data_IF_349948666573
#
_entry.id   IF_349948666573
#
_cell.length_a   1.000
_cell.length_b   1.000
_cell.length_c   1.000
_cell.angle_alpha   90.00
_cell.angle_beta   90.00
_cell.angle_gamma   90.00
#
_symmetry.space_group_name_H-M   'P 1'
#
loop_
_entity.id
_entity.type
_entity.pdbx_description
1 polymer ?
#
# COMPACT_ATOMS: atom_id res chain seq x y z
N UNK A 1 -10.58 10.96 16.31
CA UNK A 1 -10.38 10.93 15.36
C UNK A 1 -11.20 9.40 14.85
N UNK A 2 -12.36 9.75 14.66
CA UNK A 2 -13.31 8.20 14.34
C UNK A 2 -12.88 7.63 13.01
N UNK A 3 -12.80 6.64 12.60
CA UNK A 3 -12.58 6.20 11.35
C UNK A 3 -14.08 5.65 10.46
N UNK A 4 -14.69 6.03 9.98
CA UNK A 4 -15.69 5.53 9.35
C UNK A 4 -14.93 4.57 8.14
N UNK A 5 -15.29 3.19 8.53
CA UNK A 5 -15.07 1.90 7.83
C UNK A 5 -15.76 2.34 6.69
N UNK A 6 -16.64 2.46 5.98
CA UNK A 6 -17.33 3.12 4.63
C UNK A 6 -16.07 3.58 3.97
N UNK A 7 -15.50 4.73 4.51
CA UNK A 7 -14.57 5.15 3.43
C UNK A 7 -13.31 4.40 3.17
N UNK A 8 -13.59 3.56 1.71
CA UNK A 8 -12.45 2.69 1.27
C UNK A 8 -11.43 4.00 1.33
N UNK A 9 -10.05 3.59 2.14
CA UNK A 9 -8.98 4.26 1.93
C UNK A 9 -8.55 4.93 0.91
N UNK A 10 -8.40 5.53 0.57
CA UNK A 10 -7.41 6.21 -0.92
C UNK A 10 -6.27 5.71 -1.00
N UNK A 11 -5.36 5.69 0.60
CA UNK A 11 -4.31 5.85 0.69
C UNK A 11 -4.05 4.48 1.75
N UNK A 12 -3.14 3.50 1.37
CA UNK A 12 -2.36 2.59 2.19
C UNK A 12 -1.36 3.14 2.97
N UNK A 13 -0.54 3.20 4.10
CA UNK A 13 0.76 3.20 4.36
C UNK A 13 1.51 2.45 5.17
N UNK A 14 2.28 1.86 4.47
CA UNK A 14 3.19 0.80 4.96
C UNK A 14 4.68 0.76 5.56
N UNK A 15 5.03 0.42 6.80
CA UNK A 15 6.13 0.45 7.41
C UNK A 15 6.46 -0.78 7.74
N UNK A 16 8.19 -0.40 8.50
CA UNK A 16 8.19 -1.80 8.36
C UNK A 16 7.79 -2.73 9.55
N UNK A 17 7.61 -4.17 9.54
CA UNK A 17 7.05 -5.16 9.89
C UNK A 17 5.17 -5.13 9.61
N UNK A 18 4.92 -4.19 9.25
CA UNK A 18 3.89 -4.22 8.62
C UNK A 18 2.98 -5.55 7.70
N UNK A 19 1.97 -6.43 8.00
CA UNK A 19 1.58 -7.60 7.06
C UNK A 19 1.42 -6.91 5.93
N UNK A 20 1.71 -7.17 4.45
CA UNK A 20 1.36 -7.35 3.40
C UNK A 20 0.12 -7.09 3.17
N UNK A 21 -0.85 -6.08 2.71
CA UNK A 21 -1.93 -6.02 2.77
C UNK A 21 -2.66 -7.27 1.16
N UNK A 22 -3.51 -7.89 1.63
CA UNK A 22 -4.35 -8.70 0.68
C UNK A 22 -5.81 -7.91 0.15
N UNK A 23 -5.14 -7.32 -1.25
CA UNK A 23 -5.81 -6.57 -2.00
C UNK A 23 -6.57 -7.39 -3.22
N UNK A 24 -7.31 -7.51 -3.16
CA UNK A 24 -8.17 -8.60 -4.56
C UNK A 24 -7.79 -7.49 -6.16
N UNK A 25 -6.98 -7.69 -6.60
CA UNK A 25 -6.92 -7.09 -8.07
C UNK A 25 -8.00 -7.20 -8.80
N UNK A 26 -8.33 -5.98 -8.95
CA UNK A 26 -9.26 -5.41 -10.21
C UNK A 26 -9.07 -5.31 -11.54
N UNK A 27 -8.95 -6.83 -12.38
CA UNK A 27 -8.63 -6.67 -14.05
C UNK A 27 -7.46 -6.30 -14.33
N UNK A 28 -6.13 -5.99 -13.52
CA UNK A 28 -4.93 -6.20 -13.10
C UNK A 28 -4.26 -7.45 -13.24
N UNK A 29 -3.61 -7.83 -13.97
CA UNK A 29 -2.75 -8.51 -13.69
C UNK A 29 -1.28 -8.73 -13.09
N UNK A 30 -1.25 -7.72 -12.67
CA UNK A 30 -0.39 -6.97 -11.52
C UNK A 30 -0.76 -7.57 -9.82
N UNK A 31 -0.10 -7.56 -9.39
CA UNK A 31 -0.96 -7.70 -7.94
C UNK A 31 0.26 -6.98 -7.10
N UNK A 32 -0.35 -6.40 -5.33
CA UNK A 32 0.16 -5.43 -4.63
C UNK A 32 1.95 -6.06 -4.73
N UNK A 33 1.17 -7.42 -4.33
CA UNK A 33 2.58 -7.71 -3.77
C UNK A 33 3.48 -8.11 -5.09
N UNK A 34 3.45 -8.05 -6.18
CA UNK A 34 4.21 -8.05 -7.59
C UNK A 34 5.07 -6.58 -7.40
N UNK A 35 4.20 -5.63 -7.03
CA UNK A 35 5.06 -4.08 -6.62
C UNK A 35 5.71 -4.34 -5.58
N UNK A 36 5.41 -4.91 -4.17
CA UNK A 36 6.36 -4.80 -2.75
C UNK A 36 6.96 -6.21 -2.84
N UNK A 37 7.16 -7.06 -3.87
CA UNK A 37 8.26 -7.70 -4.10
C UNK A 37 9.50 -7.51 -3.42
N UNK A 38 10.60 -5.93 -3.84
CA UNK A 38 11.33 -6.09 -3.19
C UNK A 38 11.73 -5.36 -2.07
N UNK A 39 10.63 -5.08 -1.10
CA UNK A 39 10.07 -4.75 0.02
C UNK A 39 9.73 -6.27 1.14
N UNK A 40 9.17 -7.40 0.49
CA UNK A 40 8.79 -8.44 1.50
C UNK A 40 9.93 -9.73 1.82
N UNK A 41 10.35 -9.75 3.09
CA UNK A 41 10.93 -10.32 3.63
C UNK A 41 9.94 -11.48 5.06
N UNK A 42 9.76 -12.77 4.89
CA UNK A 42 8.96 -13.36 5.50
C UNK A 42 7.43 -13.37 5.79
N UNK A 43 6.98 -12.53 4.74
CA UNK A 43 5.47 -12.32 4.65
C UNK A 43 5.50 -10.94 5.20
N UNK A 44 6.69 -10.53 5.73
CA UNK A 44 6.15 -8.73 6.19
C UNK A 44 6.66 -7.94 5.51
N UNK A 45 6.81 -6.56 5.43
CA UNK A 45 7.09 -5.36 5.13
C UNK A 45 8.60 -5.29 5.43
N UNK A 46 9.58 -5.00 4.74
CA UNK A 46 11.34 -4.72 5.14
C UNK A 46 11.25 -4.00 4.43
N UNK A 47 11.66 -2.95 5.48
CA UNK A 47 12.24 -1.50 5.22
C UNK A 47 12.72 -1.02 6.30
N UNK A 48 13.58 0.39 5.74
CA UNK A 48 14.27 0.82 7.03
C UNK A 48 13.31 1.83 7.75
N UNK A 49 13.87 2.25 9.11
CA UNK A 49 13.21 2.54 9.82
C UNK A 49 12.86 4.12 9.52
N UNK A 50 13.23 4.49 8.87
CA UNK A 50 13.32 6.54 8.16
C UNK A 50 12.19 5.54 6.76
N UNK A 51 11.53 4.90 6.52
CA UNK A 51 11.12 4.38 5.07
C UNK A 51 9.71 4.61 5.44
N UNK A 52 8.92 4.71 4.52
CA UNK A 52 7.81 4.09 4.45
C UNK A 52 7.24 4.18 3.02
N UNK A 53 6.16 3.33 2.68
CA UNK A 53 5.97 3.00 1.26
C UNK A 53 3.93 3.21 1.71
N UNK A 54 3.52 4.11 0.25
CA UNK A 54 2.50 4.94 0.45
C UNK A 54 1.91 4.21 -1.06
N UNK A 55 0.85 3.42 -0.32
CA UNK A 55 -0.33 3.13 -2.13
C UNK A 55 -1.09 3.53 -1.91
N UNK A 56 -1.61 4.17 -3.60
CA UNK A 56 -2.82 4.56 -3.71
C UNK A 56 -3.77 4.17 -4.56
N UNK A 57 -4.82 4.57 -4.48
CA UNK A 57 -5.90 4.32 -5.35
C UNK A 57 -6.31 5.40 -5.87
N UNK A 58 -6.55 6.03 -7.20
CA UNK A 58 -6.74 6.92 -7.84
C UNK A 58 -8.21 6.90 -8.23
N UNK A 59 -9.12 5.53 -8.35
CA UNK A 59 -10.11 6.05 -9.07
C UNK A 59 -11.46 5.74 -8.02
N UNK A 60 -12.28 6.46 -8.17
CA UNK A 60 -13.24 6.87 -7.55
C UNK A 60 -13.61 4.86 -7.17
N UNK A 61 -13.34 4.60 -5.76
CA UNK A 61 -14.29 3.68 -4.98
C UNK A 61 -16.01 3.36 -5.35
N UNK A 62 -16.42 3.13 -6.24
CA UNK A 62 -17.89 2.55 -6.58
C UNK A 62 -18.01 1.43 -5.80
N UNK A 63 -19.08 1.33 -4.80
CA UNK A 63 -19.31 -0.14 -4.10
C UNK A 63 -19.10 -1.42 -5.27
N UNK A 64 -18.17 -1.72 -5.59
CA UNK A 64 -18.16 -3.10 -5.62
C UNK A 64 -17.63 -4.07 -6.82
N UNK A 65 -16.65 -3.19 -7.50
CA UNK A 65 -15.69 -3.80 -8.12
C UNK A 65 -14.53 -2.69 -8.97
N UNK A 66 -13.77 -2.65 -7.73
CA UNK A 66 -12.54 -1.78 -8.61
C UNK A 66 -11.34 -1.39 -7.23
N UNK A 67 -11.22 -1.74 -6.42
CA UNK A 67 -10.00 -1.09 -5.32
C UNK A 67 -8.89 -1.98 -5.26
N UNK A 68 -7.49 -2.24 -5.74
CA UNK A 68 -6.62 -2.75 -5.68
C UNK A 68 -5.18 -1.73 -5.08
N UNK A 69 -5.48 -0.85 -4.98
CA UNK A 69 -4.52 0.78 -4.49
C UNK A 69 -2.98 0.17 -4.55
N UNK A 70 -2.64 -0.17 -6.39
CA UNK A 70 -1.80 -0.18 -7.19
C UNK A 70 -1.65 1.14 -8.16
N UNK A 71 -2.64 2.19 -8.29
CA UNK A 71 -2.72 2.91 -9.51
C UNK A 71 -1.04 3.68 -9.55
N UNK A 72 -0.52 3.49 -7.96
CA UNK A 72 0.64 4.24 -7.33
C UNK A 72 1.25 3.78 -6.54
N UNK A 73 2.44 3.21 -6.40
CA UNK A 73 3.67 2.73 -5.00
C UNK A 73 4.62 3.75 -5.07
N UNK A 74 4.57 4.38 -4.33
CA UNK A 74 5.55 5.48 -3.61
C UNK A 74 6.74 4.82 -2.30
N UNK A 75 8.13 4.73 -2.73
CA UNK A 75 9.02 4.59 -1.32
C UNK A 75 9.06 5.67 -1.22
N UNK A 76 9.10 6.42 0.14
CA UNK A 76 9.49 7.83 0.52
C UNK A 76 10.95 7.69 1.50
N UNK A 77 11.94 7.92 1.69
CA UNK A 77 12.86 8.09 2.35
C UNK A 77 12.62 9.34 3.21
N UNK A 78 12.71 9.30 4.53
CA UNK A 78 13.62 10.50 5.34
C UNK A 78 14.78 10.73 5.51
N UNK A 79 15.12 11.40 5.11
CA UNK A 79 16.70 12.00 5.14
C UNK A 79 17.02 13.01 5.96
N UNK A 80 17.20 12.53 7.56
CA UNK A 80 18.01 13.44 8.47
C UNK A 80 19.08 14.49 8.55
N UNK A 81 19.79 14.08 7.48
CA UNK A 81 21.11 14.96 7.27
C UNK A 81 22.35 14.92 8.42
N UNK A 82 22.44 13.61 9.22
CA UNK A 82 23.55 13.96 9.97
C UNK A 82 24.78 12.88 9.37
#
# INVERSE_FOLDING_TARGET
FAFDSRAKNQVYVLRNDDAVPSLDAFQDPETIEDFLEPYIDGGAIDIQDNQVIFLFELSEVASGTGYSAQDIVLLLSLYDGQ
#
